data_IF_102291906648
#
_entry.id   IF_102291906648
#
_cell.length_a   1.000
_cell.length_b   1.000
_cell.length_c   1.000
_cell.angle_alpha   90.00
_cell.angle_beta   90.00
_cell.angle_gamma   90.00
#
_symmetry.space_group_name_H-M   'P 1'
#
loop_
_entity.id
_entity.type
_entity.pdbx_description
1 polymer ?
#
# COMPACT_ATOMS: atom_id res chain seq x y z
N UNK A 1 13.77 -12.85 -4.20
CA UNK A 1 12.55 -12.58 -4.01
C UNK A 1 11.53 -13.77 -3.10
N UNK A 2 11.03 -13.75 -2.13
CA UNK A 2 9.80 -14.31 -0.97
C UNK A 2 8.85 -15.19 -2.44
N UNK A 3 8.68 -16.27 -2.54
CA UNK A 3 7.79 -17.00 -3.39
C UNK A 3 6.67 -17.10 -2.34
N UNK A 4 5.40 -16.74 -2.79
CA UNK A 4 4.40 -16.81 -1.85
C UNK A 4 3.75 -18.40 -2.40
N UNK A 5 4.31 -19.69 -1.56
CA UNK A 5 3.59 -20.86 -1.40
C UNK A 5 2.55 -21.01 -0.37
N UNK A 6 2.12 -22.47 -0.64
CA UNK A 6 1.03 -22.51 0.50
C UNK A 6 1.67 -22.91 1.49
N UNK A 7 3.24 -23.42 2.20
CA UNK A 7 3.83 -23.38 3.10
C UNK A 7 3.75 -21.97 3.75
N UNK A 8 4.21 -21.13 2.62
CA UNK A 8 4.52 -19.93 3.81
C UNK A 8 3.19 -19.36 3.85
N UNK A 9 1.83 -19.19 3.23
CA UNK A 9 0.89 -18.84 3.68
C UNK A 9 0.66 -19.56 4.96
N UNK A 10 0.60 -20.67 5.13
CA UNK A 10 0.43 -21.46 6.03
C UNK A 10 1.27 -20.60 7.46
N UNK A 11 2.70 -20.34 7.20
CA UNK A 11 3.54 -19.71 8.08
C UNK A 11 3.34 -18.13 8.61
N UNK A 12 1.95 -17.88 8.30
CA UNK A 12 1.71 -16.20 8.48
C UNK A 12 0.36 -15.95 8.65
N UNK A 13 -0.13 -14.91 9.16
CA UNK A 13 -1.15 -14.28 9.42
C UNK A 13 -1.39 -13.00 9.69
N UNK A 14 -2.19 -12.64 9.82
CA UNK A 14 -2.69 -11.03 9.67
C UNK A 14 -2.21 -10.06 10.17
N UNK A 15 -1.58 -10.47 11.64
CA UNK A 15 -0.56 -9.19 12.55
C UNK A 15 0.96 -9.26 11.48
N UNK A 16 1.10 -10.45 10.27
CA UNK A 16 2.48 -10.51 9.81
C UNK A 16 2.31 -9.66 8.02
N UNK A 17 1.17 -8.46 8.09
CA UNK A 17 0.78 -7.90 6.77
C UNK A 17 0.44 -6.56 6.99
N UNK A 18 1.21 -6.15 6.11
CA UNK A 18 1.00 -4.30 6.16
C UNK A 18 0.86 -4.37 4.18
N UNK A 19 -0.22 -3.76 4.54
CA UNK A 19 -1.30 -2.91 3.32
C UNK A 19 -0.51 -1.20 2.72
N UNK A 20 -0.18 -1.16 1.61
CA UNK A 20 0.08 0.41 1.63
C UNK A 20 -0.82 0.78 0.48
N UNK A 21 -1.22 1.65 0.19
CA UNK A 21 -2.05 2.43 -0.96
C UNK A 21 -0.94 4.08 -1.22
N UNK A 22 0.02 4.28 -2.10
CA UNK A 22 1.29 4.67 -2.58
C UNK A 22 0.82 5.04 -3.35
N UNK A 23 0.86 6.75 -2.73
CA UNK A 23 0.55 8.02 -3.17
C UNK A 23 1.57 8.83 -2.61
N UNK A 24 1.02 10.92 -2.74
CA UNK A 24 1.67 11.43 -2.34
C UNK A 24 1.85 11.70 -0.34
N UNK A 25 0.22 11.14 -0.89
CA UNK A 25 -0.22 10.94 1.05
C UNK A 25 -0.37 9.26 0.85
N UNK A 26 0.86 8.61 1.57
CA UNK A 26 0.70 6.98 1.65
C UNK A 26 -0.29 6.59 2.51
N UNK A 27 -1.35 6.15 2.29
CA UNK A 27 -2.60 5.02 3.26
C UNK A 27 -1.86 4.17 3.59
N UNK A 28 -2.00 3.59 5.12
CA UNK A 28 -1.50 2.07 4.91
C UNK A 28 -2.30 2.14 6.30
N UNK A 29 -2.23 0.30 6.44
CA UNK A 29 -2.80 -0.87 7.44
C UNK A 29 -2.23 -1.79 7.98
N UNK A 30 -2.24 -2.20 8.99
CA UNK A 30 -2.19 -3.41 9.73
C UNK A 30 -2.93 -3.30 10.77
N UNK A 31 -2.60 -4.21 11.57
CA UNK A 31 -3.78 -4.63 12.64
C UNK A 31 -3.17 -4.15 13.91
N UNK A 32 -1.97 -3.23 14.03
CA UNK A 32 -1.70 -2.51 15.19
C UNK A 32 -1.65 -1.00 15.29
N UNK A 33 -1.77 -0.39 13.47
CA UNK A 33 -1.80 0.89 13.34
C UNK A 33 -2.08 0.67 12.09
N UNK A 34 -2.58 2.15 11.45
CA UNK A 34 -3.15 2.62 10.48
C UNK A 34 -3.56 4.02 10.23
N UNK A 35 -3.22 4.46 8.84
CA UNK A 35 -3.54 6.07 8.91
C UNK A 35 -3.00 6.41 7.59
N UNK A 36 -2.36 7.61 7.69
CA UNK A 36 -1.78 8.25 6.12
C UNK A 36 -0.42 8.88 6.40
N UNK A 37 0.58 8.76 5.70
CA UNK A 37 1.58 9.53 5.63
C UNK A 37 2.73 10.20 4.93
N UNK A 38 2.65 11.52 5.39
CA UNK A 38 3.05 12.00 3.88
C UNK A 38 4.77 12.22 4.12
N UNK A 39 5.93 12.55 3.15
CA UNK A 39 7.10 12.20 3.30
C UNK A 39 6.96 13.86 2.85
N UNK A 40 8.37 14.68 3.42
CA UNK A 40 8.62 15.75 3.27
C UNK A 40 8.90 15.67 1.74
N UNK A 41 9.60 17.26 1.13
CA UNK A 41 10.06 17.76 0.20
C UNK A 41 11.59 17.70 0.28
N UNK A 42 11.91 17.56 -0.33
CA UNK A 42 13.92 18.69 -0.43
C UNK A 42 13.76 19.61 -1.33
N UNK A 43 13.95 20.70 -0.17
CA UNK A 43 13.69 21.84 -1.08
C UNK A 43 14.86 22.48 -1.77
N UNK A 44 15.94 21.87 -1.46
CA UNK A 44 17.12 21.63 -1.46
C UNK A 44 17.20 20.87 -3.04
N UNK A 45 16.24 20.13 -3.58
CA UNK A 45 16.68 19.24 -4.60
C UNK A 45 16.70 19.96 -5.81
N UNK A 46 17.40 19.41 -7.06
CA UNK A 46 17.37 20.44 -8.61
C UNK A 46 16.27 20.63 -8.80
N UNK A 47 15.82 21.60 -9.26
CA UNK A 47 14.63 21.93 -10.18
C UNK A 47 14.34 21.00 -11.05
N UNK A 48 15.40 20.15 -11.76
CA UNK A 48 15.20 19.31 -12.76
C UNK A 48 15.03 17.88 -12.83
N UNK A 49 14.93 17.66 -11.07
CA UNK A 49 14.27 16.30 -10.61
C UNK A 49 12.98 16.08 -9.93
N UNK A 50 12.60 17.67 -10.13
CA UNK A 50 11.09 17.98 -9.19
C UNK A 50 11.02 18.19 -8.07
N UNK A 51 9.76 18.91 -7.56
CA UNK A 51 9.51 18.87 -6.18
C UNK A 51 9.84 17.20 -5.24
N UNK A 52 9.23 16.53 -5.59
CA UNK A 52 9.67 15.00 -4.81
C UNK A 52 10.66 14.34 -4.66
N UNK A 53 11.73 14.84 -5.66
CA UNK A 53 13.34 14.23 -5.19
C UNK A 53 13.66 14.04 -3.94
N UNK A 54 12.88 14.75 -2.76
CA UNK A 54 13.52 14.12 -1.68
C UNK A 54 12.63 13.09 -0.78
N UNK A 55 11.09 12.82 -1.33
CA UNK A 55 10.43 11.43 -0.62
C UNK A 55 10.92 10.16 -0.88
N UNK A 56 11.81 9.80 -1.77
CA UNK A 56 12.07 8.58 -2.33
C UNK A 56 12.71 8.14 -0.92
N UNK A 57 14.02 8.72 -0.29
CA UNK A 57 14.52 8.01 0.86
C UNK A 57 13.88 8.40 1.89
N UNK A 58 12.77 8.87 1.93
CA UNK A 58 11.82 9.27 3.42
C UNK A 58 11.33 7.94 3.19
N UNK A 59 10.17 7.41 2.38
CA UNK A 59 9.59 6.46 1.82
C UNK A 59 10.05 5.49 1.85
N UNK A 60 11.41 4.99 1.37
CA UNK A 60 11.88 4.09 2.01
C UNK A 60 12.33 3.51 3.35
N UNK A 61 12.69 5.07 3.87
CA UNK A 61 12.96 4.37 5.36
C UNK A 61 11.88 4.08 6.51
N UNK A 62 10.56 4.80 6.00
CA UNK A 62 9.27 4.29 6.51
C UNK A 62 9.14 2.78 6.46
N UNK A 63 9.04 2.40 5.01
CA UNK A 63 8.67 0.68 4.77
C UNK A 63 9.68 0.12 6.11
N UNK A 64 11.10 0.41 5.91
CA UNK A 64 12.13 -0.01 6.66
C UNK A 64 11.72 -0.41 8.30
N UNK A 65 11.12 1.02 8.67
CA UNK A 65 11.23 1.11 10.27
C UNK A 65 9.64 0.25 10.03
N UNK A 66 8.57 0.07 9.44
CA UNK A 66 7.44 -0.65 9.36
C UNK A 66 7.72 -1.90 9.25
N UNK A 67 8.47 -2.67 8.54
CA UNK A 67 8.91 -3.77 8.63
C UNK A 67 9.55 -4.51 9.81
N UNK A 68 10.20 -3.61 10.54
CA UNK A 68 11.05 -4.30 11.78
C UNK A 68 10.34 -4.00 12.89
N UNK A 69 9.38 -3.05 12.79
CA UNK A 69 8.61 -2.56 14.29
C UNK A 69 7.73 -3.82 14.16
N UNK A 70 7.06 -3.87 13.20
CA UNK A 70 5.80 -5.08 12.98
C UNK A 70 6.50 -6.32 13.00
N UNK A 71 7.13 -6.38 12.25
CA UNK A 71 8.00 -7.73 11.88
C UNK A 71 6.80 -8.12 11.05
N UNK A 72 6.65 -7.70 9.77
CA UNK A 72 6.17 -7.60 8.62
C UNK A 72 6.55 -8.62 7.74
N UNK A 73 5.77 -9.95 7.27
CA UNK A 73 6.49 -10.74 6.22
C UNK A 73 5.96 -10.85 4.49
N UNK A 74 4.73 -9.98 4.67
CA UNK A 74 4.24 -9.53 3.13
C UNK A 74 3.14 -8.09 3.20
N UNK A 75 3.62 -7.62 2.09
CA UNK A 75 3.25 -6.26 1.67
C UNK A 75 2.30 -6.48 1.08
N UNK A 76 1.25 -6.13 0.75
CA UNK A 76 -0.29 -5.69 -0.47
C UNK A 76 -0.03 -4.19 -0.21
N UNK A 77 -0.32 -3.84 -1.95
CA UNK A 77 0.11 -2.91 -2.45
C UNK A 77 -1.26 -2.36 -3.87
N UNK A 78 -1.54 -1.51 -4.14
CA UNK A 78 -2.32 -1.54 -5.08
C UNK A 78 -0.92 -1.30 -6.30
N UNK A 79 -1.68 -1.88 -7.51
CA UNK A 79 -0.86 -1.98 -8.84
C UNK A 79 -0.91 -0.39 -9.70
N UNK A 80 0.19 0.24 -10.41
CA UNK A 80 0.09 0.70 -10.86
C UNK A 80 -0.80 0.53 -12.77
N UNK A 81 -1.72 1.35 -12.76
CA UNK A 81 -2.71 1.09 -13.90
C UNK A 81 -2.56 2.80 -14.84
N UNK A 82 -2.42 2.46 -16.79
CA UNK A 82 -2.64 3.25 -17.51
C UNK A 82 -3.69 4.33 -16.94
N UNK A 83 -3.64 5.51 -17.28
CA UNK A 83 -4.65 6.84 -17.39
C UNK A 83 -4.24 8.12 -16.90
N UNK A 84 -2.79 7.85 -15.66
CA UNK A 84 -2.88 8.78 -15.08
C UNK A 84 -1.64 9.82 -15.92
N UNK A 85 -1.40 11.18 -15.65
CA UNK A 85 -0.09 11.90 -16.03
C UNK A 85 1.18 11.90 -16.07
N UNK A 86 1.56 11.92 -17.35
CA UNK A 86 3.28 11.05 -17.41
C UNK A 86 3.65 11.51 -16.30
N UNK A 87 4.22 12.85 -15.13
CA UNK A 87 4.65 13.01 -14.45
C UNK A 87 4.21 11.92 -12.78
N UNK A 88 2.71 11.75 -13.14
CA UNK A 88 2.41 10.86 -11.87
C UNK A 88 2.50 9.48 -11.86
N UNK A 89 2.99 9.02 -13.42
CA UNK A 89 3.37 7.82 -13.22
C UNK A 89 4.86 7.93 -13.08
N UNK A 90 5.13 8.48 -13.35
CA UNK A 90 6.69 8.57 -13.10
C UNK A 90 7.22 8.65 -11.72
N UNK A 91 6.68 8.96 -10.65
CA UNK A 91 6.83 9.40 -9.38
C UNK A 91 6.31 7.96 -8.97
N UNK A 92 5.23 7.70 -8.99
CA UNK A 92 4.54 6.56 -8.66
C UNK A 92 5.25 5.28 -9.13
N UNK A 93 5.91 5.32 -10.36
CA UNK A 93 6.95 4.33 -10.51
C UNK A 93 7.98 4.04 -9.70
N UNK A 94 8.86 5.30 -9.38
CA UNK A 94 9.83 5.82 -8.44
C UNK A 94 9.70 4.80 -7.21
N UNK A 95 8.17 5.45 -6.50
CA UNK A 95 8.25 4.50 -5.45
C UNK A 95 7.83 3.05 -5.43
N UNK A 96 7.05 2.40 -6.41
CA UNK A 96 6.69 1.31 -6.88
C UNK A 96 8.27 0.45 -6.87
N UNK A 97 9.25 1.05 -7.81
CA UNK A 97 10.96 0.45 -7.67
C UNK A 97 11.18 0.67 -6.53
N UNK A 98 11.10 1.27 -5.08
CA UNK A 98 11.85 1.52 -4.52
C UNK A 98 10.92 0.36 -3.46
N UNK A 99 9.37 0.23 -3.27
CA UNK A 99 9.09 -0.78 -2.86
C UNK A 99 9.58 -2.32 -3.44
N UNK A 100 10.13 -2.74 -4.18
CA UNK A 100 10.43 -3.70 -5.14
C UNK A 100 11.51 -4.25 -4.43
N UNK A 101 12.56 -2.87 -4.27
CA UNK A 101 13.76 -3.31 -3.65
C UNK A 101 14.13 -3.63 -2.23
N UNK A 102 13.26 -3.12 -1.72
CA UNK A 102 12.64 -3.01 -0.14
C UNK A 102 12.44 -4.37 0.42
N UNK A 103 11.57 -5.01 -0.70
CA UNK A 103 11.02 -6.43 -0.34
C UNK A 103 11.80 -7.12 -0.63
N UNK A 104 12.44 -7.10 -1.89
CA UNK A 104 13.59 -8.22 -2.04
C UNK A 104 14.74 -8.13 -0.34
N UNK A 105 15.27 -6.78 -0.32
CA UNK A 105 16.72 -6.65 0.72
C UNK A 105 15.74 -7.42 1.72
N UNK A 106 14.35 -7.12 2.39
CA UNK A 106 14.21 -7.46 3.55
C UNK A 106 13.57 -8.70 3.88
N UNK A 107 13.64 -9.65 2.72
CA UNK A 107 12.39 -11.23 2.16
C UNK A 107 11.52 -11.05 2.81
N UNK A 108 10.67 -10.09 2.62
CA UNK A 108 9.63 -9.77 2.58
C UNK A 108 8.56 -9.96 1.26
N UNK A 109 7.48 -10.56 1.23
CA UNK A 109 6.30 -11.24 0.10
C UNK A 109 5.84 -10.07 -0.22
N UNK A 110 5.90 -9.49 -1.78
CA UNK A 110 4.66 -8.37 -2.07
C UNK A 110 3.68 -9.07 -3.28
N UNK A 111 2.54 -8.66 -2.92
CA UNK A 111 1.11 -8.78 -3.68
C UNK A 111 0.84 -7.40 -4.28
N UNK A 112 0.53 -7.22 -5.96
CA UNK A 112 -0.39 -6.23 -6.14
C UNK A 112 -1.51 -6.69 -6.14
N UNK A 113 -2.48 -5.82 -6.31
CA UNK A 113 -3.76 -5.54 -6.67
C UNK A 113 -3.93 -4.71 -7.64
N UNK A 114 -4.64 -4.92 -8.47
CA UNK A 114 -5.43 -4.52 -9.60
C UNK A 114 -6.35 -3.39 -8.96
N UNK A 115 -6.26 -1.98 -9.04
CA UNK A 115 -7.50 -0.94 -8.53
C UNK A 115 -8.74 -1.29 -8.81
N UNK A 116 -9.01 -1.78 -9.94
CA UNK A 116 -10.41 -2.24 -10.57
C UNK A 116 -10.87 -2.69 -9.98
N UNK A 117 -10.00 -3.95 -9.64
CA UNK A 117 -10.85 -5.40 -8.74
C UNK A 117 -11.19 -5.10 -7.29
N UNK A 118 -9.99 -4.44 -6.86
CA UNK A 118 -10.42 -3.86 -5.51
C UNK A 118 -11.49 -3.04 -5.02
N UNK A 119 -11.88 -1.93 -5.92
CA UNK A 119 -13.07 -1.12 -6.33
C UNK A 119 -14.64 -2.36 -6.24
N UNK A 120 -14.13 -3.09 -7.12
CA UNK A 120 -15.35 -3.66 -7.47
C UNK A 120 -15.56 -4.52 -6.32
N UNK A 121 -14.61 -5.23 -5.58
CA UNK A 121 -14.23 -5.90 -4.65
C UNK A 121 -14.95 -5.17 -3.10
N UNK A 122 -14.73 -4.22 -2.72
CA UNK A 122 -14.93 -3.28 -1.99
C UNK A 122 -16.09 -2.75 -1.82
N UNK A 123 -16.62 -2.60 -3.11
CA UNK A 123 -17.99 -1.14 -3.16
C UNK A 123 -19.26 -2.47 -4.55
N UNK A 124 -18.73 -3.11 -5.13
CA UNK A 124 -19.88 -3.29 -6.51
C UNK A 124 -19.28 -2.80 -7.88
N UNK A 125 -18.70 -1.78 -7.53
CA UNK A 125 -18.45 -0.89 -8.39
C UNK A 125 -16.96 -0.86 -8.81
N UNK A 126 -16.91 -1.27 -10.35
CA UNK A 126 -15.17 -0.92 -10.49
C UNK A 126 -14.58 0.43 -10.78
N UNK A 127 -15.55 0.95 -11.01
CA UNK A 127 -14.93 2.60 -11.13
C UNK A 127 -15.77 3.54 -9.93
N UNK A 128 -15.85 2.73 -8.65
CA UNK A 128 -16.21 3.67 -7.22
C UNK A 128 -15.02 4.86 -7.38
N UNK A 129 -15.65 5.81 -7.09
CA UNK A 129 -14.97 7.11 -6.33
C UNK A 129 -14.43 7.10 -5.50
N UNK A 130 -14.12 7.86 -4.69
CA UNK A 130 -13.16 8.11 -3.58
C UNK A 130 -13.97 8.29 -2.12
N UNK A 131 -15.18 8.73 -2.47
CA UNK A 131 -16.36 9.12 -1.83
C UNK A 131 -16.74 7.45 -1.47
N UNK A 132 -17.28 6.26 -2.36
CA UNK A 132 -17.61 5.09 -2.21
C UNK A 132 -16.66 4.29 -1.57
N UNK A 133 -15.32 4.37 -1.67
CA UNK A 133 -14.08 3.99 -0.83
C UNK A 133 -14.33 3.93 0.50
N UNK A 134 -14.09 5.25 0.92
CA UNK A 134 -14.25 5.56 2.25
C UNK A 134 -15.36 4.98 2.71
N UNK A 135 -16.53 5.62 2.74
CA UNK A 135 -17.99 5.22 2.60
C UNK A 135 -18.20 3.09 3.31
N UNK A 136 -17.45 2.45 1.82
CA UNK A 136 -17.67 0.64 1.96
C UNK A 136 -16.54 0.47 3.24
N UNK A 137 -15.43 1.35 3.09
CA UNK A 137 -14.40 1.45 4.60
C UNK A 137 -15.14 1.29 5.96
N UNK A 138 -15.92 2.24 6.17
CA UNK A 138 -16.71 2.55 7.02
C UNK A 138 -17.81 1.54 7.47
N UNK A 139 -18.79 1.44 6.45
CA UNK A 139 -19.29 0.37 6.64
C UNK A 139 -19.29 -1.56 6.99
N UNK A 140 -18.26 -1.36 5.91
CA UNK A 140 -17.88 -3.10 6.11
C UNK A 140 -16.50 -3.31 7.57
N UNK A 141 -16.04 -2.30 7.61
CA UNK A 141 -14.82 -2.74 8.83
C UNK A 141 -14.79 -1.91 9.99
N UNK A 142 -16.12 -1.25 9.84
CA UNK A 142 -15.97 0.22 10.74
C UNK A 142 -14.69 0.57 11.24
N UNK A 143 -14.24 1.10 10.28
CA UNK A 143 -12.47 2.10 10.27
C UNK A 143 -13.09 3.35 9.76
N UNK A 144 -12.61 4.65 10.53
CA UNK A 144 -13.55 5.82 9.66
C UNK A 144 -11.70 5.97 9.35
N UNK A 145 -11.41 6.46 8.19
CA UNK A 145 -10.47 6.41 7.14
C UNK A 145 -10.18 7.87 7.59
N UNK A 146 -8.58 8.54 7.81
CA UNK A 146 -8.76 9.85 7.44
C UNK A 146 -8.71 10.44 6.07
N UNK A 147 -9.04 9.70 4.78
CA UNK A 147 -8.82 9.85 3.51
C UNK A 147 -9.00 8.60 2.31
N UNK A 148 -9.34 8.92 1.67
CA UNK A 148 -9.69 7.83 0.46
C UNK A 148 -8.33 7.00 0.57
N UNK A 149 -6.78 7.27 0.71
CA UNK A 149 -5.54 6.52 0.17
C UNK A 149 -5.60 5.23 2.26
N UNK A 150 -5.84 6.06 2.52
CA UNK A 150 -6.10 4.86 3.67
C UNK A 150 -7.13 4.25 4.01
N UNK A 151 -8.36 4.51 3.35
CA UNK A 151 -9.27 3.79 3.06
C UNK A 151 -8.86 2.57 1.99
N UNK A 152 -8.68 3.29 1.30
CA UNK A 152 -8.10 2.03 -0.05
C UNK A 152 -6.93 0.90 0.34
N UNK A 153 -5.99 1.67 1.42
CA UNK A 153 -5.23 0.41 2.17
C UNK A 153 -5.56 -0.73 3.13
N UNK A 154 -6.93 -0.03 3.70
CA UNK A 154 -8.04 -0.54 4.38
C UNK A 154 -8.52 -1.79 3.52
N UNK A 155 -8.95 -1.53 2.50
CA UNK A 155 -9.64 -2.45 1.75
C UNK A 155 -8.77 -3.83 0.61
N UNK A 156 -7.18 -2.86 1.22
CA UNK A 156 -6.20 -4.15 0.76
C UNK A 156 -5.65 -4.99 1.40
N UNK A 157 -5.73 -4.72 2.99
CA UNK A 157 -5.66 -5.62 3.86
C UNK A 157 -6.80 -6.50 4.22
N UNK A 158 -8.04 -6.05 3.88
CA UNK A 158 -8.91 -7.30 4.14
C UNK A 158 -8.88 -8.13 3.08
N UNK A 159 -9.04 -7.09 1.03
CA UNK A 159 -8.89 -7.82 0.29
C UNK A 159 -8.20 -9.03 0.37
N UNK A 160 -7.07 -9.05 0.68
CA UNK A 160 -5.62 -10.16 1.14
C UNK A 160 -5.98 -11.08 1.95
N UNK A 161 -6.19 -10.58 3.30
CA UNK A 161 -6.69 -11.74 4.06
C UNK A 161 -7.30 -12.65 3.50
N UNK A 162 -8.83 -12.49 2.95
CA UNK A 162 -10.06 -13.19 2.38
C UNK A 162 -9.28 -13.86 1.07
N UNK A 163 -8.26 -13.48 0.38
CA UNK A 163 -7.77 -14.11 -0.92
C UNK A 163 -7.15 -15.24 -0.31
N UNK A 164 -6.54 -15.09 0.58
CA UNK A 164 -5.46 -16.30 0.99
C UNK A 164 -6.27 -16.77 2.58
N UNK A 165 -7.48 -16.49 2.76
CA UNK A 165 -7.72 -17.20 4.16
C UNK A 165 -7.25 -17.02 5.51
N UNK A 166 -6.42 -16.32 5.71
CA UNK A 166 -5.62 -15.83 6.40
C UNK A 166 -6.37 -15.78 7.92
N UNK A 167 -5.99 -16.57 8.83
CA UNK A 167 -6.58 -16.29 10.32
C UNK A 167 -6.04 -14.73 10.92
N UNK A 168 -6.39 -14.85 11.97
CA UNK A 168 -6.34 -13.60 13.01
C UNK A 168 -5.55 -14.20 13.84
#
# INVERSE_FOLDING_TARGET
MVQITEEFIESISRKDILSVDIATKTGFYNIYEHGMVKFPNNDKAPKYLGPDYGQHKAFRQWLIDMIHKHHVKMIVAEDLIMGHGYMDIRKLGEFHGILHEVCETYDVALVKINPTHLKLWATGKGNADKKMMVDACEKRWHIEPQDDNEADAVHLFFYLCQRYKLNI
#
